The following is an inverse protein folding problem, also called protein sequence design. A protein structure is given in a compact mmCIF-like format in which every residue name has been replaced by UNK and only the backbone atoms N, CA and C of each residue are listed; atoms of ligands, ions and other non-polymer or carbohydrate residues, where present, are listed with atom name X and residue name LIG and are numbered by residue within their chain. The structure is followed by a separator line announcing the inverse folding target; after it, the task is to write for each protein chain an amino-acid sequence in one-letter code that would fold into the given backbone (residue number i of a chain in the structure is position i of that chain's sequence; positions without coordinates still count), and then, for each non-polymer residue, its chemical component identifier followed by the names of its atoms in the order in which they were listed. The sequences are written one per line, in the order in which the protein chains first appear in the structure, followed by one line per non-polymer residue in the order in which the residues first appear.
data_IF_444174135805
#
_entry.id   IF_444174135805
#
_cell.length_a   1.000
_cell.length_b   1.000
_cell.length_c   1.000
_cell.angle_alpha   90.00
_cell.angle_beta   90.00
_cell.angle_gamma   90.00
#
_symmetry.space_group_name_H-M   'P 1'
#
loop_
_entity.id
_entity.type
_entity.pdbx_description
1 polymer ?
#
# COMPACT_ATOMS: atom_id res chain seq x y z
N UNK A 1 12.07 4.49 33.44
CA UNK A 1 12.37 5.54 33.30
C UNK A 1 11.53 5.58 31.93
N UNK A 2 10.72 6.52 32.09
CA UNK A 2 9.56 6.70 31.01
C UNK A 2 10.38 7.65 29.86
N UNK A 3 10.28 7.37 28.56
CA UNK A 3 10.66 8.14 27.48
C UNK A 3 9.50 9.30 27.35
N UNK A 4 9.55 10.63 27.19
CA UNK A 4 8.52 11.50 27.19
C UNK A 4 8.74 11.56 25.24
N UNK A 5 7.14 10.73 24.91
CA UNK A 5 6.93 10.77 23.46
C UNK A 5 6.47 11.84 22.95
N UNK A 6 6.77 13.27 23.20
CA UNK A 6 7.01 14.41 22.45
C UNK A 6 6.58 14.25 20.80
N UNK A 7 7.53 14.15 20.52
CA UNK A 7 7.66 13.75 18.78
C UNK A 7 6.58 12.86 18.26
N UNK A 8 6.73 12.01 18.53
CA UNK A 8 5.44 10.92 18.32
C UNK A 8 4.34 11.01 18.40
N UNK A 9 3.71 11.94 19.39
CA UNK A 9 2.60 12.73 19.66
C UNK A 9 1.87 13.81 18.89
N UNK A 10 3.21 14.52 18.15
CA UNK A 10 2.82 15.34 17.41
C UNK A 10 3.10 15.39 15.92
N UNK A 11 3.48 13.84 15.34
CA UNK A 11 3.64 13.08 14.12
C UNK A 11 2.15 13.19 13.46
N UNK A 12 1.76 14.44 12.67
CA UNK A 12 0.85 14.56 11.40
C UNK A 12 1.04 14.13 10.10
N UNK A 13 0.20 13.80 9.35
CA UNK A 13 0.15 13.17 7.64
C UNK A 13 0.74 14.29 7.21
N UNK A 14 1.92 13.96 6.89
CA UNK A 14 3.05 15.54 6.01
C UNK A 14 2.16 15.88 4.92
N UNK A 15 1.21 15.66 4.12
CA UNK A 15 0.77 15.67 3.36
C UNK A 15 -0.91 16.36 2.85
N UNK A 16 -1.00 17.30 2.12
CA UNK A 16 -2.44 17.40 2.20
C UNK A 16 -3.36 16.02 1.12
N UNK A 17 -4.10 15.82 1.81
CA UNK A 17 -5.04 14.37 1.30
C UNK A 17 -6.15 15.35 0.52
N UNK A 18 -5.90 14.82 -1.03
CA UNK A 18 -7.09 14.98 -1.55
C UNK A 18 -8.02 14.10 -1.13
N UNK A 19 -9.18 14.56 -1.90
CA UNK A 19 -10.20 13.94 -2.02
C UNK A 19 -11.10 13.58 -0.87
N UNK A 20 -11.16 14.18 -0.23
CA UNK A 20 -10.59 13.75 1.75
C UNK A 20 -12.35 13.17 2.37
N UNK A 21 -13.09 13.98 1.62
CA UNK A 21 -14.89 13.47 2.05
C UNK A 21 -14.89 12.17 1.96
N UNK A 22 -14.47 11.86 0.32
CA UNK A 22 -14.81 10.46 0.04
C UNK A 22 -13.70 9.56 0.14
N UNK A 23 -12.87 9.69 0.94
CA UNK A 23 -11.89 8.85 1.69
C UNK A 23 -12.67 8.74 3.18
N UNK A 24 -12.74 9.95 3.96
CA UNK A 24 -13.48 9.31 5.14
C UNK A 24 -14.86 8.86 5.02
N UNK A 25 -15.60 8.91 4.15
CA UNK A 25 -17.14 8.02 3.72
C UNK A 25 -15.80 6.67 3.78
N UNK A 26 -15.28 5.90 2.70
CA UNK A 26 -14.58 4.33 2.83
C UNK A 26 -14.15 4.17 4.20
N UNK A 27 -13.50 5.30 4.80
CA UNK A 27 -12.52 5.14 6.40
C UNK A 27 -14.09 4.62 7.05
N UNK A 28 -15.06 5.51 7.56
CA UNK A 28 -16.25 5.25 8.06
C UNK A 28 -16.30 3.64 8.06
N UNK A 29 -16.64 3.05 7.18
CA UNK A 29 -17.14 1.60 6.32
C UNK A 29 -16.21 1.11 7.24
N UNK A 30 -15.17 1.13 6.55
CA UNK A 30 -13.51 0.16 7.42
C UNK A 30 -14.14 -0.16 8.75
N UNK A 31 -14.13 1.67 9.40
CA UNK A 31 -13.81 1.67 10.67
C UNK A 31 -15.23 0.64 11.49
N UNK A 32 -16.02 0.58 10.77
CA UNK A 32 -17.37 -0.09 11.32
C UNK A 32 -17.83 -1.23 11.89
N UNK A 33 -16.01 -1.56 10.35
CA UNK A 33 -16.30 -3.54 10.75
C UNK A 33 -15.41 -4.06 11.43
N UNK A 34 -14.48 -3.32 12.14
CA UNK A 34 -13.83 -3.73 13.49
C UNK A 34 -14.31 -4.25 14.75
N UNK A 35 -14.03 -5.44 14.73
CA UNK A 35 -14.73 -6.00 16.28
C UNK A 35 -13.44 -6.38 16.98
N UNK A 36 -13.87 -6.89 18.35
CA UNK A 36 -13.06 -7.07 19.84
C UNK A 36 -12.04 -8.04 18.99
N UNK A 37 -10.65 -7.93 19.49
CA UNK A 37 -9.92 -8.87 19.58
C UNK A 37 -9.25 -9.48 18.25
N UNK A 38 -10.09 -8.54 17.15
CA UNK A 38 -9.26 -9.13 15.61
C UNK A 38 -8.17 -8.46 15.51
N UNK A 39 -6.73 -9.22 14.56
CA UNK A 39 -5.92 -8.84 14.14
C UNK A 39 -6.24 -8.20 12.61
N UNK A 40 -5.98 -6.92 12.32
CA UNK A 40 -5.99 -6.23 11.56
C UNK A 40 -5.00 -5.76 10.18
N UNK A 41 -4.63 -6.15 8.69
CA UNK A 41 -3.41 -5.92 8.46
C UNK A 41 -4.48 -4.23 7.97
N UNK A 42 -3.04 -3.27 7.85
CA UNK A 42 -3.40 -2.18 7.36
C UNK A 42 -2.50 -1.90 6.54
N UNK A 43 -2.73 -1.28 5.57
CA UNK A 43 -2.47 -0.52 4.13
C UNK A 43 -1.49 0.43 4.18
N UNK A 44 -1.30 0.91 3.12
CA UNK A 44 -0.45 2.32 3.24
C UNK A 44 -1.24 3.53 2.18
N UNK A 45 -0.92 4.87 2.99
CA UNK A 45 -1.51 5.91 2.10
C UNK A 45 -2.41 7.01 2.71
N UNK A 46 -2.76 7.91 2.75
CA UNK A 46 -3.96 9.03 3.47
C UNK A 46 -5.36 7.82 3.67
N UNK A 47 -5.34 7.07 2.60
CA UNK A 47 -6.87 6.79 2.74
C UNK A 47 -6.89 5.46 4.12
N UNK A 48 -5.82 5.03 4.20
CA UNK A 48 -5.72 3.90 4.94
C UNK A 48 -5.24 4.52 6.46
N UNK A 49 -5.10 5.54 6.58
CA UNK A 49 -4.32 6.65 7.40
C UNK A 49 -5.72 7.14 8.05
N UNK A 50 -6.70 7.43 7.44
CA UNK A 50 -8.16 8.29 7.71
C UNK A 50 -8.76 6.61 8.40
N UNK A 51 -8.79 5.70 7.84
CA UNK A 51 -9.42 4.83 9.21
C UNK A 51 -8.58 4.52 10.19
N UNK A 52 -7.24 4.74 9.65
CA UNK A 52 -6.59 3.89 11.60
C UNK A 52 -7.14 5.07 12.49
N UNK A 53 -7.82 6.61 11.73
CA UNK A 53 -7.94 7.48 12.94
C UNK A 53 -9.36 7.02 13.50
N UNK A 54 -10.32 6.55 12.51
CA UNK A 54 -11.49 6.45 12.89
C UNK A 54 -11.72 4.90 13.92
N UNK A 55 -10.79 3.85 13.34
CA UNK A 55 -10.55 2.83 14.38
C UNK A 55 -10.35 3.56 15.56
N UNK A 56 -8.91 4.22 15.78
CA UNK A 56 -8.37 4.46 16.74
C UNK A 56 -9.57 5.18 17.72
N UNK A 57 -10.11 6.13 17.13
CA UNK A 57 -12.04 6.65 17.88
C UNK A 57 -12.84 5.77 18.68
N UNK A 58 -13.10 4.51 17.62
CA UNK A 58 -13.80 3.83 18.27
C UNK A 58 -12.94 2.77 19.55
N UNK A 59 -12.04 2.62 19.25
CA UNK A 59 -11.55 2.00 20.52
C UNK A 59 -11.46 2.84 21.64
N UNK A 60 -11.10 4.06 21.53
CA UNK A 60 -11.54 4.86 22.88
C UNK A 60 -12.58 4.74 23.34
N UNK A 61 -14.11 5.03 22.35
CA UNK A 61 -15.17 4.88 22.81
C UNK A 61 -16.05 3.47 23.12
N UNK A 62 -15.53 2.63 22.95
CA UNK A 62 -16.27 0.99 22.83
C UNK A 62 -15.20 0.52 23.68
N UNK A 63 -14.24 0.82 24.30
CA UNK A 63 -12.85 0.07 24.79
C UNK A 63 -12.92 -0.98 23.59
N UNK A 64 -12.55 -1.04 22.30
CA UNK A 64 -12.35 -2.12 21.72
C UNK A 64 -10.84 -2.01 21.41
N UNK A 65 -10.71 -3.70 21.67
CA UNK A 65 -8.99 -3.88 21.55
C UNK A 65 -8.86 -4.99 20.60
N UNK A 66 -7.77 -4.25 19.83
CA UNK A 66 -7.49 -4.80 18.33
C UNK A 66 -6.16 -4.96 18.26
N UNK A 67 -5.22 -5.53 17.08
CA UNK A 67 -3.72 -5.53 16.90
C UNK A 67 -3.72 -5.42 15.24
N UNK A 68 -2.72 -3.95 15.06
CA UNK A 68 -2.68 -4.21 13.65
C UNK A 68 -1.43 -4.43 12.63
N UNK A 69 -1.38 -4.78 11.52
CA UNK A 69 -0.12 -5.44 10.94
C UNK A 69 0.22 -4.82 10.07
N UNK A 70 0.74 -3.06 10.36
CA UNK A 70 1.01 -2.27 9.59
C UNK A 70 1.84 -2.72 8.07
N UNK A 71 1.70 -1.95 6.71
CA UNK A 71 2.64 -2.43 5.77
C UNK A 71 3.75 -1.22 5.43
N UNK A 72 3.60 -0.08 5.85
CA UNK A 72 4.82 0.44 5.95
C UNK A 72 5.32 1.49 7.48
N UNK A 73 6.50 1.74 7.51
CA UNK A 73 7.18 2.31 8.74
C UNK A 73 5.67 3.62 8.92
N UNK A 74 5.35 4.70 7.67
CA UNK A 74 4.14 5.87 8.18
C UNK A 74 3.46 5.31 9.10
N UNK A 75 2.54 4.06 8.76
CA UNK A 75 1.28 3.55 9.24
C UNK A 75 1.54 2.74 10.66
N UNK A 76 2.87 2.21 10.82
CA UNK A 76 3.20 1.53 11.84
C UNK A 76 3.09 2.91 12.83
N UNK A 77 4.09 4.05 12.15
CA UNK A 77 3.99 5.08 13.67
C UNK A 77 2.94 5.93 13.70
N UNK A 78 1.92 5.68 12.85
CA UNK A 78 0.56 6.30 12.75
C UNK A 78 -0.11 5.57 13.86
N UNK A 79 -0.10 3.78 13.92
CA UNK A 79 -0.41 3.08 15.24
C UNK A 79 0.01 3.01 16.69
N UNK A 80 1.22 3.18 16.66
CA UNK A 80 1.99 4.02 17.92
C UNK A 80 1.40 5.26 18.34
N UNK A 81 1.58 5.92 17.86
CA UNK A 81 1.11 7.27 17.88
C UNK A 81 -0.53 7.63 18.56
N UNK A 82 -1.67 6.47 17.46
CA UNK A 82 -3.08 6.42 17.75
C UNK A 82 -2.97 5.51 19.16
N UNK A 83 -2.07 4.88 20.00
CA UNK A 83 -2.24 3.75 21.25
C UNK A 83 -2.78 2.27 20.46
N UNK A 84 -2.71 2.22 18.56
CA UNK A 84 -3.21 0.92 18.42
C UNK A 84 -1.32 0.00 18.48
N UNK A 85 -2.11 -1.11 19.14
CA UNK A 85 -0.99 -2.18 19.40
C UNK A 85 -0.81 -2.50 18.21
N UNK A 86 0.74 -2.78 17.65
CA UNK A 86 0.68 -3.56 16.81
C UNK A 86 1.36 -4.81 16.60
N UNK A 87 1.40 -5.67 15.73
CA UNK A 87 2.23 -7.44 15.64
C UNK A 87 2.58 -7.29 14.08
N UNK A 88 2.94 -8.62 13.91
CA UNK A 88 4.12 -8.89 13.14
C UNK A 88 3.22 -10.07 12.09
N UNK A 89 3.33 -10.15 11.06
CA UNK A 89 3.09 -11.90 10.36
C UNK A 89 4.32 -12.93 10.81
N UNK A 90 5.00 -12.72 12.00
CA UNK A 90 6.22 -13.46 12.78
C UNK A 90 4.76 -14.24 13.78
N UNK A 91 3.96 -13.22 14.34
CA UNK A 91 3.32 -13.25 15.31
C UNK A 91 1.99 -13.78 15.02
N UNK A 92 1.48 -13.13 14.38
CA UNK A 92 -0.28 -13.74 13.63
C UNK A 92 -0.70 -13.38 12.55
N UNK A 93 -1.66 -14.34 12.35
CA UNK A 93 -2.28 -13.66 10.78
C UNK A 93 -3.22 -12.73 10.89
N UNK A 94 -3.14 -12.62 9.66
CA UNK A 94 -4.45 -11.10 9.87
C UNK A 94 -6.01 -12.07 9.45
N UNK A 95 -7.08 -11.31 10.42
CA UNK A 95 -8.69 -11.82 10.57
C UNK A 95 -8.40 -11.19 9.12
N UNK A 96 -8.37 -9.76 8.72
CA UNK A 96 -8.57 -8.81 7.44
C UNK A 96 -7.95 -8.53 7.20
N UNK A 97 -7.88 -7.75 5.99
CA UNK A 97 -7.14 -6.60 5.61
C UNK A 97 -7.79 -5.10 5.40
N UNK A 98 -7.13 -4.18 5.06
CA UNK A 98 -7.50 -3.21 4.18
C UNK A 98 -6.20 -2.29 3.29
N UNK A 99 -6.64 -1.70 2.14
CA UNK A 99 -5.67 -0.83 1.58
C UNK A 99 -6.03 0.10 0.87
N UNK A 100 -5.17 0.76 0.05
CA UNK A 100 -5.75 1.75 -0.68
C UNK A 100 -5.46 1.19 -2.25
N UNK A 101 -5.42 2.16 -2.91
CA UNK A 101 -5.16 1.82 -4.73
C UNK A 101 -4.88 3.16 -5.25
N UNK A 102 -3.89 3.01 -6.09
CA UNK A 102 -3.31 3.82 -7.02
C UNK A 102 -4.12 4.02 -8.38
N UNK A 103 -5.02 2.82 -9.39
CA UNK A 103 -5.51 2.92 -9.95
C UNK A 103 -6.55 1.41 -10.04
N UNK A 104 -7.61 1.45 -10.24
CA UNK A 104 -8.55 -0.01 -10.22
C UNK A 104 -9.36 0.21 -11.45
N UNK A 105 -9.22 -0.85 -12.25
CA UNK A 105 -10.19 -1.01 -13.17
C UNK A 105 -11.32 -1.58 -12.99
N UNK A 106 -12.05 -2.11 -13.99
CA UNK A 106 -13.35 -3.14 -14.17
C UNK A 106 -13.72 -4.01 -13.80
N UNK A 107 -12.42 -4.67 -13.92
CA UNK A 107 -11.89 -6.59 -13.37
C UNK A 107 -11.35 -6.54 -12.00
N UNK A 108 -11.50 -5.33 -11.30
CA UNK A 108 -11.18 -5.04 -9.95
C UNK A 108 -9.47 -5.23 -9.90
N UNK A 109 -8.87 -5.29 -10.94
CA UNK A 109 -6.77 -5.55 -10.61
C UNK A 109 -6.46 -4.03 -10.61
N UNK A 110 -5.44 -4.01 -10.22
CA UNK A 110 -5.44 -3.01 -9.30
C UNK A 110 -3.77 -2.58 -10.39
N UNK A 111 -2.92 -1.17 -10.03
CA UNK A 111 -1.67 -0.63 -9.76
C UNK A 111 -2.24 -0.09 -8.21
N UNK A 112 -0.80 -0.34 -7.86
CA UNK A 112 -0.32 0.00 -6.43
C UNK A 112 1.08 0.16 -5.97
N UNK A 113 1.67 0.84 -5.32
CA UNK A 113 2.98 0.91 -5.22
C UNK A 113 3.45 2.21 -5.16
N UNK A 114 2.44 3.46 -5.56
CA UNK A 114 3.04 4.80 -5.37
C UNK A 114 3.81 5.07 -4.09
N UNK A 115 3.55 4.89 -2.74
CA UNK A 115 4.10 5.01 -1.76
C UNK A 115 5.52 4.31 -1.44
N UNK A 116 5.93 3.06 -2.50
CA UNK A 116 7.12 2.16 -2.45
C UNK A 116 7.32 1.44 -1.61
N UNK A 117 5.66 0.87 -0.98
CA UNK A 117 5.53 -0.53 0.03
C UNK A 117 4.23 -2.06 -0.83
N UNK A 118 4.45 -1.72 -1.84
CA UNK A 118 3.85 -2.50 -2.78
C UNK A 118 3.98 -4.27 -2.22
N UNK A 119 5.82 -4.13 -2.03
CA UNK A 119 5.63 -5.34 -1.48
C UNK A 119 5.09 -5.66 -0.12
N UNK A 120 5.00 -5.13 0.68
CA UNK A 120 4.30 -5.70 1.73
C UNK A 120 3.28 -5.53 1.71
N UNK A 121 2.64 -4.59 0.95
CA UNK A 121 0.83 -4.69 0.60
C UNK A 121 0.48 -5.90 0.38
N UNK A 122 1.58 -6.46 -1.03
CA UNK A 122 1.04 -7.81 -1.83
C UNK A 122 0.90 -9.20 -0.50
N UNK A 123 2.15 -8.77 0.11
CA UNK A 123 2.58 -10.20 1.47
C UNK A 123 1.35 -10.33 2.29
N UNK A 124 0.81 -9.11 2.95
CA UNK A 124 -0.08 -8.98 3.43
C UNK A 124 -1.89 -9.66 2.89
N UNK A 125 -2.04 -8.65 1.51
CA UNK A 125 -3.41 -9.01 1.06
C UNK A 125 -3.33 -10.71 0.77
N UNK A 126 -1.93 -11.44 0.59
CA UNK A 126 -2.01 -12.73 0.05
C UNK A 126 -2.44 -13.40 1.84
N UNK A 127 -1.68 -12.80 2.67
CA UNK A 127 -1.74 -13.58 3.78
C UNK A 127 -3.47 -13.31 4.40
N UNK A 128 -4.00 -12.37 3.98
CA UNK A 128 -5.39 -12.16 4.77
C UNK A 128 -6.36 -13.01 4.11
N UNK A 129 -7.29 -13.46 5.17
CA UNK A 129 -8.41 -14.77 4.30
C UNK A 129 -9.57 -13.70 3.59
N UNK A 130 -9.19 -12.12 4.46
CA UNK A 130 -10.29 -10.90 3.25
C UNK A 130 -9.73 -9.86 3.44
N UNK A 131 -9.75 -9.23 2.14
CA UNK A 131 -9.09 -8.25 2.04
C UNK A 131 -10.12 -7.27 1.45
N UNK A 132 -9.75 -5.75 1.55
CA UNK A 132 -10.67 -4.48 1.18
C UNK A 132 -9.51 -3.75 1.06
N UNK A 133 -10.16 -3.10 -0.64
CA UNK A 133 -9.34 -2.37 -1.19
C UNK A 133 -9.89 -0.67 -1.52
N UNK A 134 -10.43 0.06 -0.34
CA UNK A 134 -10.66 1.33 -0.10
C UNK A 134 -9.98 2.35 -1.10
N UNK A 135 -10.98 3.00 -1.59
CA UNK A 135 -10.82 4.52 -2.97
C UNK A 135 -11.34 5.30 -2.72
N UNK A 136 -11.14 6.49 -3.41
CA UNK A 136 -11.72 7.56 -3.48
C UNK A 136 -12.50 7.56 -5.48
N UNK A 137 -13.04 7.75 -5.92
CA UNK A 137 -13.65 7.37 -7.43
C UNK A 137 -12.49 7.83 -8.41
N UNK A 138 -11.76 8.62 -7.54
CA UNK A 138 -11.17 9.54 -8.97
C UNK A 138 -10.09 8.08 -8.91
N UNK A 139 -10.01 7.08 -8.33
CA UNK A 139 -9.19 5.94 -8.56
C UNK A 139 -9.58 4.53 -9.62
N UNK A 140 -10.78 4.90 -10.02
CA UNK A 140 -11.89 3.83 -10.78
C UNK A 140 -11.55 4.38 -12.69
N UNK A 141 -10.68 3.57 -13.32
CA UNK A 141 -10.05 3.85 -14.82
C UNK A 141 -10.57 2.69 -15.23
N UNK A 142 -10.89 3.19 -16.56
CA UNK A 142 -11.13 1.75 -17.59
C UNK A 142 -9.88 0.79 -18.37
N UNK A 143 -8.96 1.64 -18.00
CA UNK A 143 -7.49 0.83 -18.39
C UNK A 143 -6.36 1.43 -17.15
N UNK A 144 -6.14 0.18 -16.97
CA UNK A 144 -4.56 0.13 -16.14
C UNK A 144 -3.59 0.95 -16.72
N UNK A 145 -2.66 1.43 -15.95
CA UNK A 145 -1.65 2.34 -16.82
C UNK A 145 -2.15 3.79 -17.22
N UNK A 146 -2.90 3.93 -17.29
CA UNK A 146 -3.67 5.30 -18.20
C UNK A 146 -3.36 6.40 -17.49
N UNK A 147 -3.03 6.19 -15.97
CA UNK A 147 -2.81 8.11 -15.16
C UNK A 147 -1.38 7.54 -14.65
N UNK A 148 -1.47 6.17 -13.97
CA UNK A 148 -0.26 5.97 -13.33
C UNK A 148 1.10 4.71 -13.52
N UNK A 149 1.98 4.98 -13.32
CA UNK A 149 3.00 4.04 -13.95
C UNK A 149 2.66 2.65 -13.02
N UNK A 150 3.13 1.67 -13.75
CA UNK A 150 3.35 0.08 -13.06
C UNK A 150 4.79 0.78 -12.00
N UNK A 151 4.98 -0.10 -10.93
CA UNK A 151 5.94 0.63 -9.77
C UNK A 151 7.16 -0.56 -9.78
N UNK A 152 8.17 -0.83 -10.23
CA UNK A 152 8.66 -2.41 -9.75
C UNK A 152 9.51 -2.29 -8.81
N UNK A 153 9.86 -2.64 -7.90
CA UNK A 153 10.86 -2.83 -6.86
C UNK A 153 12.10 -4.03 -7.10
N UNK A 154 12.86 -3.29 -7.04
CA UNK A 154 14.12 -4.31 -7.73
C UNK A 154 15.53 -4.06 -6.59
N UNK A 155 16.34 -5.06 -6.67
CA UNK A 155 17.59 -5.20 -6.64
C UNK A 155 18.44 -4.09 -6.51
N UNK A 156 19.01 -3.07 -5.98
CA UNK A 156 20.07 -2.49 -6.47
C UNK A 156 20.93 -2.18 -7.38
N UNK A 157 21.78 -3.41 -7.31
CA UNK A 157 22.49 -4.21 -8.57
C UNK A 157 22.10 -4.71 -9.63
N UNK A 158 20.68 -4.98 -9.63
CA UNK A 158 20.03 -5.34 -11.19
C UNK A 158 19.40 -4.74 -11.66
N UNK A 159 19.84 -3.39 -11.49
CA UNK A 159 19.19 -1.94 -11.77
C UNK A 159 19.73 -2.05 -13.78
N UNK A 160 20.37 -2.21 -14.34
CA UNK A 160 20.85 -2.38 -15.70
C UNK A 160 20.30 -3.66 -16.47
N UNK A 161 20.49 -4.74 -15.47
CA UNK A 161 20.26 -5.66 -16.06
C UNK A 161 18.73 -5.94 -16.27
N UNK A 162 17.39 -5.37 -14.91
CA UNK A 162 16.04 -5.54 -14.92
C UNK A 162 15.74 -4.53 -16.25
N UNK A 163 16.01 -3.53 -16.95
CA UNK A 163 16.05 -1.91 -17.23
C UNK A 163 16.12 -3.09 -18.68
N UNK A 164 17.39 -3.86 -18.95
CA UNK A 164 17.31 -4.92 -20.37
C UNK A 164 16.17 -5.42 -20.67
N UNK A 165 15.88 -6.36 -19.77
CA UNK A 165 15.00 -7.33 -19.60
C UNK A 165 13.40 -6.89 -19.82
N UNK A 166 12.86 -5.74 -18.79
CA UNK A 166 11.77 -5.12 -19.01
C UNK A 166 11.20 -4.26 -20.22
N UNK A 167 12.47 -3.88 -20.96
CA UNK A 167 12.27 -3.68 -22.49
C UNK A 167 11.92 -4.48 -23.72
N UNK A 168 12.06 -5.77 -23.30
CA UNK A 168 11.14 -6.74 -24.04
C UNK A 168 10.00 -6.94 -23.76
N UNK A 169 9.51 -6.32 -23.36
CA UNK A 169 8.05 -6.29 -22.59
C UNK A 169 7.03 -4.94 -23.16
N UNK A 170 7.95 -4.44 -23.86
CA UNK A 170 7.65 -2.66 -24.92
C UNK A 170 6.96 -1.70 -24.21
N UNK A 171 7.60 -1.43 -22.76
CA UNK A 171 7.36 -0.26 -21.93
C UNK A 171 7.41 1.04 -22.76
N UNK A 172 6.10 1.81 -22.63
CA UNK A 172 6.58 3.18 -23.55
C UNK A 172 7.45 4.15 -22.97
N UNK A 173 7.54 3.54 -21.29
CA UNK A 173 8.66 4.35 -20.88
C UNK A 173 9.36 3.79 -19.26
N UNK A 174 10.13 3.43 -19.24
CA UNK A 174 11.08 3.18 -17.60
C UNK A 174 11.87 4.07 -17.32
N UNK A 175 11.37 4.73 -15.94
CA UNK A 175 12.34 5.61 -15.14
C UNK A 175 12.29 5.24 -13.77
N UNK A 176 14.03 5.47 -13.19
CA UNK A 176 13.78 5.28 -11.87
C UNK A 176 13.23 6.37 -10.58
N UNK A 177 12.47 6.14 -10.02
CA UNK A 177 12.14 6.81 -9.15
C UNK A 177 13.29 7.37 -8.14
N UNK A 178 12.91 8.79 -8.58
CA UNK A 178 13.98 9.93 -7.49
C UNK A 178 13.14 10.21 -6.42
N UNK A 179 13.91 10.45 -5.69
CA UNK A 179 13.85 11.10 -4.27
C UNK A 179 13.40 12.60 -4.05
N UNK A 180 12.19 12.51 -3.21
CA UNK A 180 12.11 14.54 -2.92
C UNK A 180 13.14 14.91 -1.94
N UNK A 181 12.90 14.37 -0.62
CA UNK A 181 13.48 14.07 0.68
C UNK A 181 14.98 14.19 0.78
N UNK A 182 15.64 13.64 -0.49
CA UNK A 182 17.18 13.27 -0.55
C UNK A 182 17.56 13.27 -1.86
N UNK A 183 18.91 12.78 -1.98
CA UNK A 183 19.48 13.21 -3.19
C UNK A 183 19.61 11.89 -3.52
N UNK A 184 19.45 11.48 -4.46
CA UNK A 184 19.30 9.92 -5.46
C UNK A 184 18.23 9.47 -5.64
N UNK A 185 17.55 8.48 -5.64
CA UNK A 185 16.57 7.29 -5.61
C UNK A 185 15.96 6.89 -4.78
N UNK A 186 14.36 6.97 -4.79
CA UNK A 186 13.90 6.52 -3.44
C UNK A 186 14.31 4.87 -3.02
N UNK A 187 15.01 4.95 -2.07
CA UNK A 187 14.96 3.48 -1.32
C UNK A 187 13.99 2.79 -0.41
N UNK A 188 13.37 1.74 -0.99
CA UNK A 188 12.02 0.99 -0.29
C UNK A 188 12.62 1.07 1.19
N UNK A 189 11.38 0.83 2.29
CA UNK A 189 11.51 -0.03 3.26
C UNK A 189 12.58 -1.25 3.12
N UNK A 190 12.61 -1.71 2.26
CA UNK A 190 13.18 -3.51 2.36
C UNK A 190 14.43 -3.06 1.49
N UNK A 191 15.02 -1.33 1.42
CA UNK A 191 16.32 -1.31 1.01
C UNK A 191 16.56 -1.51 -0.76
N UNK A 192 15.63 -1.45 -1.38
CA UNK A 192 15.35 -1.61 -3.27
C UNK A 192 15.13 -0.24 -3.69
N UNK A 193 15.38 -0.49 -4.72
CA UNK A 193 15.05 0.89 -5.83
C UNK A 193 13.60 0.53 -6.64
N UNK A 194 13.02 1.50 -7.05
CA UNK A 194 11.53 1.43 -7.77
C UNK A 194 11.75 1.91 -8.98
N UNK A 195 11.51 1.18 -10.57
CA UNK A 195 11.60 1.52 -12.11
C UNK A 195 10.04 1.72 -11.83
N UNK A 196 9.36 3.11 -11.99
CA UNK A 196 8.20 3.60 -13.00
C UNK A 196 8.23 3.26 -14.07
N UNK A 197 7.28 2.52 -14.60
CA UNK A 197 7.41 2.08 -15.92
C UNK A 197 5.53 1.93 -16.43
N UNK A 198 5.77 2.88 -17.30
CA UNK A 198 4.64 3.13 -18.11
C UNK A 198 4.36 1.76 -19.04
N UNK A 199 3.16 1.53 -19.69
CA UNK A 199 2.77 0.43 -20.76
C UNK A 199 1.80 0.67 -21.09
N UNK A 200 1.31 1.20 -22.53
CA UNK A 200 0.09 1.11 -22.97
C UNK A 200 -0.86 0.45 -23.12
N UNK A 201 -0.26 -1.17 -23.05
CA UNK A 201 -1.55 -2.15 -22.63
C UNK A 201 -0.59 -3.29 -21.50
N UNK A 202 -1.50 -3.40 -20.60
CA UNK A 202 -0.99 -4.32 -19.46
C UNK A 202 -1.61 -5.63 -19.38
N UNK A 203 -1.25 -6.80 -20.08
CA UNK A 203 -1.82 -8.32 -20.50
C UNK A 203 -1.54 -8.46 -19.23
N UNK A 204 -2.90 -9.75 -18.81
CA UNK A 204 -3.02 -10.09 -17.66
C UNK A 204 -2.17 -10.94 -16.87
N UNK A 205 -0.87 -11.45 -17.62
CA UNK A 205 -0.21 -12.43 -17.54
C UNK A 205 1.24 -11.44 -16.65
N UNK A 206 1.11 -10.26 -17.22
CA UNK A 206 2.29 -9.17 -17.00
C UNK A 206 3.26 -9.28 -15.42
N UNK A 207 1.89 -9.39 -14.45
CA UNK A 207 2.44 -9.10 -13.23
C UNK A 207 3.56 -10.40 -13.34
N UNK A 208 2.96 -11.76 -13.49
CA UNK A 208 3.72 -12.98 -13.08
C UNK A 208 5.35 -12.75 -14.08
N UNK A 209 4.69 -12.36 -15.20
CA UNK A 209 6.01 -12.23 -16.11
C UNK A 209 7.38 -11.24 -15.66
N UNK A 210 6.36 -10.01 -15.16
CA UNK A 210 7.92 -9.32 -14.52
C UNK A 210 8.23 -10.28 -13.10
N UNK A 211 7.51 -10.46 -12.44
CA UNK A 211 7.83 -11.06 -10.64
C UNK A 211 9.15 -12.09 -11.50
N UNK A 212 9.21 -12.80 -12.66
CA UNK A 212 9.59 -14.48 -12.75
C UNK A 212 11.12 -13.44 -12.93
N UNK A 213 11.51 -12.23 -13.53
CA UNK A 213 13.00 -11.41 -14.01
C UNK A 213 13.29 -11.51 -12.07
N UNK A 214 15.10 -12.33 -12.49
CA UNK A 214 15.69 -12.24 -11.54
C UNK A 214 16.31 -10.43 -11.24
N UNK A 215 16.16 -10.33 -10.43
CA UNK A 215 16.29 -9.00 -9.58
C UNK A 215 14.89 -8.18 -9.16
N UNK A 216 14.00 -8.55 -9.93
CA UNK A 216 12.72 -8.16 -9.33
C UNK A 216 12.39 -8.51 -8.34
N UNK A 217 12.10 -7.79 -6.49
CA UNK A 217 11.61 -8.04 -5.86
C UNK A 217 9.99 -8.01 -5.85
N UNK A 218 9.31 -7.24 -6.58
CA UNK A 218 7.83 -7.06 -6.38
C UNK A 218 7.37 -6.14 -7.48
N UNK A 219 6.05 -6.17 -8.17
CA UNK A 219 5.62 -5.60 -8.62
C UNK A 219 4.63 -4.59 -8.05
N UNK A 220 3.65 -3.32 -8.32
CA UNK A 220 2.95 -2.67 -7.94
C UNK A 220 1.67 -3.53 -8.76
N UNK A 221 1.60 -4.23 -9.84
CA UNK A 221 0.43 -5.10 -10.24
C UNK A 221 0.22 -5.72 -9.65
N UNK A 222 -1.70 -5.91 -9.34
CA UNK A 222 -2.75 -6.42 -8.29
C UNK A 222 -3.37 -7.07 -9.48
N UNK A 223 -3.04 -8.20 -9.92
CA UNK A 223 -4.48 -8.74 -11.58
C UNK A 223 -5.02 -10.09 -10.54
N UNK A 224 -6.41 -9.99 -10.66
CA UNK A 224 -6.81 -11.37 -10.34
C UNK A 224 -6.50 -11.44 -8.88
N UNK A 225 -6.42 -10.83 -8.31
CA UNK A 225 -6.29 -10.64 -6.44
C UNK A 225 -7.87 -10.70 -6.03
N UNK A 226 -8.36 -11.71 -5.49
CA UNK A 226 -9.64 -11.73 -4.42
C UNK A 226 -9.65 -10.78 -3.85
N UNK A 227 -10.48 -9.45 -3.65
CA UNK A 227 -10.95 -8.29 -3.14
C UNK A 227 -11.85 -7.80 -3.36
N UNK A 228 -12.57 -7.01 -1.98
CA UNK A 228 -13.70 -6.41 -2.29
C UNK A 228 -13.53 -4.77 -2.20
N UNK A 229 -13.83 -4.39 -3.12
CA UNK A 229 -13.52 -2.99 -3.41
C UNK A 229 -14.93 -2.35 -2.42
N UNK A 230 -14.52 -1.10 -2.08
CA UNK A 230 -15.39 -0.40 -1.57
C UNK A 230 -14.76 1.40 -1.90
N UNK A 231 -15.71 1.69 -2.30
CA UNK A 231 -15.50 3.20 -3.32
C UNK A 231 -16.15 4.08 -3.01
#
# INVERSE_FOLDING_TARGET
MEWGKTILSSLEWGKTISNREEKERVADIISSMVKEGEIIGVGSGSTAYLALLKIARRMKNEQLHIRAIPTSQEIRMACVRLGIPVTSLWEHKPDWTFDGADEIDTEHNMIKGRGGAMFKEKLLINSSPRTYIIADPSKIVTQLGSRFPVPIEIFPEALTYVEEVLRAYNPKEIKLRMAKGKDGPVITENGNLILDTWFDHIPNNLEESIKSITGVIESGLFIHYDVHIIS
#
